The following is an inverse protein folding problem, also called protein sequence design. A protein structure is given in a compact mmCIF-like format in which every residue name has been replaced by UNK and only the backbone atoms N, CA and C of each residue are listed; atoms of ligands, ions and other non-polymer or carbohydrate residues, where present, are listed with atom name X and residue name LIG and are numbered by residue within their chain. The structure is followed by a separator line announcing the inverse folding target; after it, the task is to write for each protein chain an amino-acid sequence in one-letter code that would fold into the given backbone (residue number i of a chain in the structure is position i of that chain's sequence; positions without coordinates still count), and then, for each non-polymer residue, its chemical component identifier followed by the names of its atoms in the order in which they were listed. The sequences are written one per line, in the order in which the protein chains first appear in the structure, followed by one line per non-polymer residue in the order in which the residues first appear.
data_IF_513030296944
#
_entry.id   IF_513030296944
#
_cell.length_a   1.000
_cell.length_b   1.000
_cell.length_c   1.000
_cell.angle_alpha   90.00
_cell.angle_beta   90.00
_cell.angle_gamma   90.00
#
_symmetry.space_group_name_H-M   'P 1'
#
loop_
_entity.id
_entity.type
_entity.pdbx_description
1 polymer ?
#
# COMPACT_ATOMS: atom_id res chain seq x y z
N UNK A 1 -6.95 -2.18 -0.32
CA UNK A 1 -5.28 -2.67 0.48
C UNK A 1 -5.49 -3.35 1.34
N UNK A 2 -6.67 -3.25 2.28
CA UNK A 2 -6.18 -4.58 3.21
C UNK A 2 -6.99 -5.92 2.66
N UNK A 3 -7.48 -6.26 1.48
CA UNK A 3 -7.95 -6.83 0.73
C UNK A 3 -6.32 -7.65 0.25
N UNK A 4 -5.87 -6.69 0.14
CA UNK A 4 -4.38 -7.66 -1.01
C UNK A 4 -3.22 -7.73 0.20
N UNK A 5 -3.46 -7.50 1.64
CA UNK A 5 -2.95 -7.94 2.62
C UNK A 5 -3.66 -9.00 2.56
N UNK A 6 -4.67 -9.31 3.28
CA UNK A 6 -5.06 -11.21 3.13
C UNK A 6 -4.26 -11.97 2.08
N UNK A 7 -4.40 -11.75 0.75
CA UNK A 7 -4.08 -12.25 -0.43
C UNK A 7 -2.84 -12.45 -0.08
N UNK A 8 -1.87 -11.44 -0.25
CA UNK A 8 -0.50 -11.38 0.31
C UNK A 8 0.26 -12.03 1.23
N UNK A 9 -0.41 -12.25 2.45
CA UNK A 9 0.02 -13.09 3.39
C UNK A 9 -0.12 -14.14 3.09
N UNK A 10 -0.85 -14.80 2.90
CA UNK A 10 -1.46 -15.89 2.51
C UNK A 10 -0.41 -16.71 0.74
N UNK A 11 -0.33 -15.44 0.02
CA UNK A 11 0.71 -16.07 -0.94
C UNK A 11 1.90 -15.64 -0.15
N UNK A 12 2.37 -15.11 0.70
CA UNK A 12 4.03 -15.26 1.02
C UNK A 12 4.24 -16.93 2.22
N UNK A 13 3.40 -17.00 2.61
CA UNK A 13 3.13 -18.35 3.48
C UNK A 13 3.01 -19.59 2.54
N UNK A 14 2.34 -19.55 1.55
CA UNK A 14 2.74 -20.59 0.71
C UNK A 14 3.94 -20.79 -0.23
N UNK A 15 4.59 -19.99 -0.49
CA UNK A 15 5.83 -19.27 -1.08
C UNK A 15 6.90 -19.85 -0.40
N UNK A 16 6.87 -19.44 0.71
CA UNK A 16 7.79 -19.42 2.26
C UNK A 16 8.40 -21.06 2.07
N UNK A 17 6.72 -21.38 2.46
CA UNK A 17 6.29 -23.00 2.73
C UNK A 17 7.52 -23.89 0.90
N UNK A 18 6.77 -23.52 -0.33
CA UNK A 18 7.42 -24.23 -1.26
C UNK A 18 9.02 -23.77 -1.69
N UNK A 19 9.48 -22.89 -1.08
CA UNK A 19 10.96 -22.29 -1.35
C UNK A 19 11.88 -23.06 0.02
N UNK A 20 10.94 -23.50 1.22
CA UNK A 20 11.97 -24.31 2.06
C UNK A 20 11.38 -25.77 1.63
N UNK A 21 10.23 -26.40 1.00
CA UNK A 21 10.30 -27.82 0.27
C UNK A 21 11.17 -27.97 -0.91
N UNK A 22 11.17 -26.91 -1.86
CA UNK A 22 12.39 -27.37 -2.97
C UNK A 22 11.23 -27.96 -4.37
N UNK A 23 10.26 -27.22 -3.93
CA UNK A 23 8.81 -27.77 -5.18
C UNK A 23 9.14 -26.32 -6.05
N UNK A 24 8.98 -26.64 -7.20
CA UNK A 24 8.74 -25.80 -8.02
C UNK A 24 7.57 -25.09 -7.87
N UNK A 25 7.79 -23.62 -7.53
CA UNK A 25 6.54 -23.04 -7.42
C UNK A 25 5.50 -22.39 -8.15
N UNK A 26 5.29 -23.04 -9.05
CA UNK A 26 4.34 -23.07 -10.48
C UNK A 26 2.42 -23.28 -10.38
N UNK A 27 2.84 -24.25 -9.06
CA UNK A 27 1.47 -24.37 -8.14
C UNK A 27 0.47 -23.68 -7.11
N UNK A 28 1.64 -22.46 -6.95
CA UNK A 28 1.59 -21.64 -5.66
C UNK A 28 0.31 -20.81 -5.85
N UNK A 29 0.25 -19.47 -6.64
CA UNK A 29 -0.34 -18.56 -6.30
C UNK A 29 -2.11 -18.44 -6.75
N UNK A 30 -1.64 -18.95 -8.15
CA UNK A 30 -2.95 -19.03 -8.90
C UNK A 30 -4.02 -20.20 -8.36
N UNK A 31 -3.16 -21.29 -8.10
CA UNK A 31 -4.14 -22.76 -7.22
C UNK A 31 -4.50 -22.20 -6.04
N UNK A 32 -3.83 -21.34 -5.08
CA UNK A 32 -3.94 -20.86 -3.87
C UNK A 32 -5.58 -19.96 -3.83
N UNK A 33 -5.56 -18.82 -4.83
CA UNK A 33 -6.41 -17.88 -5.06
C UNK A 33 -7.57 -18.73 -5.65
N UNK A 34 -8.02 -19.77 -6.23
CA UNK A 34 -8.62 -20.75 -6.96
C UNK A 34 -9.63 -21.36 -5.99
N UNK A 35 -8.71 -21.64 -4.81
CA UNK A 35 -9.46 -22.46 -3.42
C UNK A 35 -9.85 -21.25 -2.49
N UNK A 36 -11.52 -21.53 -2.28
CA UNK A 36 -12.54 -20.50 -1.40
C UNK A 36 -11.96 -21.01 -0.05
N UNK A 37 -12.05 -22.09 0.53
CA UNK A 37 -11.77 -22.31 1.70
C UNK A 37 -10.47 -21.94 1.82
N UNK A 38 -9.24 -22.00 1.66
CA UNK A 38 -7.93 -21.27 1.80
C UNK A 38 -8.03 -19.76 2.06
N UNK A 39 -8.22 -19.09 0.78
CA UNK A 39 -8.30 -17.63 1.02
C UNK A 39 -9.42 -17.20 2.30
N UNK A 40 -11.09 -17.85 2.39
CA UNK A 40 -11.39 -17.27 3.58
C UNK A 40 -10.66 -17.93 5.14
N UNK A 41 -9.93 -18.77 4.96
CA UNK A 41 -9.43 -19.20 6.34
C UNK A 41 -8.38 -17.90 6.41
N UNK A 42 -7.22 -17.71 5.63
CA UNK A 42 -6.44 -16.91 5.60
C UNK A 42 -6.84 -15.36 6.30
N UNK A 43 -8.02 -14.94 5.06
CA UNK A 43 -8.33 -14.17 5.61
C UNK A 43 -8.67 -13.63 6.77
N UNK A 44 -9.35 -14.48 7.56
CA UNK A 44 -10.01 -14.71 8.66
C UNK A 44 -8.84 -14.38 9.79
N UNK A 45 -8.32 -15.63 9.52
CA UNK A 45 -6.57 -15.06 10.45
C UNK A 45 -6.07 -13.98 10.09
N UNK A 46 -6.08 -13.23 9.25
CA UNK A 46 -5.33 -11.41 9.24
C UNK A 46 -6.34 -10.51 9.59
N UNK A 47 -7.58 -10.77 9.79
CA UNK A 47 -8.38 -9.79 10.16
C UNK A 47 -8.33 -10.10 12.23
N UNK A 48 -8.45 -11.38 12.32
CA UNK A 48 -8.52 -11.47 13.84
C UNK A 48 -7.05 -11.63 14.74
N UNK A 49 -5.61 -11.88 13.68
CA UNK A 49 -4.86 -10.96 14.09
C UNK A 49 -4.36 -9.27 14.71
N UNK A 50 -5.11 -8.46 13.11
CA UNK A 50 -5.01 -7.20 12.91
C UNK A 50 -6.02 -6.69 13.85
N UNK A 51 -7.23 -6.91 14.35
CA UNK A 51 -8.14 -6.40 14.81
C UNK A 51 -7.97 -6.60 16.40
N UNK A 52 -7.08 -8.08 16.91
CA UNK A 52 -6.66 -8.45 18.60
C UNK A 52 -5.49 -7.16 18.82
N UNK A 53 -4.18 -7.58 17.83
CA UNK A 53 -3.42 -6.38 17.82
C UNK A 53 -3.68 -4.80 18.35
N UNK A 54 -4.88 -4.51 17.28
CA UNK A 54 -5.75 -3.11 17.97
C UNK A 54 -6.58 -2.94 18.63
N UNK A 55 -7.18 -4.19 19.86
CA UNK A 55 -7.89 -4.42 20.88
C UNK A 55 -6.77 -3.90 21.91
N UNK A 56 -5.65 -3.72 21.95
CA UNK A 56 -4.44 -3.52 23.07
C UNK A 56 -4.60 -1.51 22.90
N UNK A 57 -4.14 -1.23 23.99
CA UNK A 57 -3.98 0.68 23.46
C UNK A 57 -3.06 0.72 22.86
N UNK A 58 -2.97 1.60 21.65
CA UNK A 58 -2.25 2.38 20.85
C UNK A 58 -0.84 2.43 21.19
N UNK A 59 -0.31 3.30 21.98
CA UNK A 59 1.21 3.49 22.69
C UNK A 59 1.88 2.43 23.76
N UNK A 60 1.33 1.10 23.72
CA UNK A 60 1.87 -0.08 24.02
C UNK A 60 2.24 -1.48 23.05
N UNK A 61 1.11 -1.51 22.01
CA UNK A 61 1.00 -2.40 21.30
C UNK A 61 1.25 -2.40 20.04
N UNK A 62 0.84 -1.51 18.85
CA UNK A 62 0.63 -0.88 17.86
C UNK A 62 1.71 -0.34 17.17
N UNK A 63 2.55 0.57 18.22
CA UNK A 63 3.60 1.75 17.58
C UNK A 63 5.02 0.33 17.89
N UNK A 64 4.97 -0.43 18.93
CA UNK A 64 6.40 -1.05 19.37
C UNK A 64 6.11 -2.29 18.36
N UNK A 65 4.97 -2.99 18.11
CA UNK A 65 4.97 -4.17 17.36
C UNK A 65 5.30 -3.32 15.86
N UNK A 66 4.82 -2.38 15.27
CA UNK A 66 5.09 -1.43 13.54
C UNK A 66 6.26 -0.79 13.82
N UNK A 67 7.23 -0.45 15.30
CA UNK A 67 8.29 -0.04 15.03
C UNK A 67 9.42 -1.24 14.61
N UNK A 68 9.12 -1.92 15.45
CA UNK A 68 10.08 -3.48 14.97
C UNK A 68 10.06 -4.20 13.88
N UNK A 69 8.65 -4.62 13.23
CA UNK A 69 8.15 -4.85 12.00
C UNK A 69 8.66 -4.07 11.33
N UNK A 70 8.95 -2.71 10.96
CA UNK A 70 9.36 -1.87 10.09
C UNK A 70 10.74 -1.69 10.45
N UNK A 71 11.99 -1.72 11.20
CA UNK A 71 12.81 -1.62 11.37
C UNK A 71 13.44 -2.96 10.14
N UNK A 72 12.97 -3.88 11.04
CA UNK A 72 13.30 -5.33 10.33
C UNK A 72 12.97 -5.44 8.77
N UNK A 73 11.67 -5.55 8.59
CA UNK A 73 11.66 -4.29 7.21
C UNK A 73 13.12 -3.72 6.32
N UNK A 74 13.20 -2.83 6.55
CA UNK A 74 14.60 -2.10 5.67
C UNK A 74 15.00 -2.88 6.18
N UNK A 75 15.81 -3.24 7.03
CA UNK A 75 17.27 -4.02 7.39
C UNK A 75 17.40 -5.26 6.13
N UNK A 76 15.96 -6.19 5.99
CA UNK A 76 15.93 -6.79 4.93
C UNK A 76 15.77 -6.53 3.63
N UNK A 77 15.27 -5.15 3.22
CA UNK A 77 15.01 -4.78 2.02
C UNK A 77 16.53 -4.19 1.59
N UNK A 78 17.11 -3.78 2.59
CA UNK A 78 18.85 -3.13 2.05
C UNK A 78 18.96 -4.77 1.59
N UNK A 79 19.63 -5.64 2.40
CA UNK A 79 20.07 -7.19 2.23
C UNK A 79 19.54 -7.50 0.98
N UNK A 80 18.45 -7.89 0.55
CA UNK A 80 18.02 -7.80 -0.75
C UNK A 80 18.25 -7.17 -1.70
N UNK A 81 18.65 -5.53 -1.54
CA UNK A 81 18.87 -5.04 -2.91
C UNK A 81 19.89 -5.16 -2.66
N UNK A 82 21.35 -5.56 -1.94
CA UNK A 82 22.47 -5.15 -1.96
C UNK A 82 23.00 -6.89 -3.03
N UNK A 83 22.17 -7.46 -2.46
CA UNK A 83 22.46 -9.13 -2.78
C UNK A 83 21.68 -9.07 -4.49
N UNK A 84 21.10 -8.26 -4.69
CA UNK A 84 20.05 -8.48 -6.25
C UNK A 84 21.56 -7.76 -7.24
N UNK A 85 21.85 -6.12 -6.80
CA UNK A 85 22.86 -5.64 -7.61
C UNK A 85 24.19 -6.73 -7.77
N UNK A 86 24.75 -8.11 -7.26
CA UNK A 86 25.80 -8.57 -7.43
C UNK A 86 25.15 -9.84 -8.20
N UNK A 87 23.73 -9.75 -9.12
CA UNK A 87 23.43 -11.08 -9.60
C UNK A 87 24.32 -10.60 -10.95
N UNK A 88 24.40 -11.51 -11.59
CA UNK A 88 25.33 -11.49 -13.13
C UNK A 88 24.01 -11.15 -14.00
N UNK A 89 24.18 -9.70 -14.89
CA UNK A 89 22.83 -9.42 -15.54
C UNK A 89 22.44 -8.49 -14.62
N UNK A 90 22.79 -7.64 -13.84
CA UNK A 90 21.87 -6.65 -12.71
C UNK A 90 22.28 -4.95 -13.72
N UNK A 91 23.07 -5.58 -14.58
CA UNK A 91 23.32 -3.92 -15.12
C UNK A 91 22.33 -3.46 -16.34
N UNK A 92 21.65 -5.09 -16.82
CA UNK A 92 21.19 -4.31 -17.45
C UNK A 92 19.36 -4.05 -17.04
N UNK A 93 19.10 -4.85 -15.87
CA UNK A 93 17.64 -4.78 -15.04
C UNK A 93 17.65 -3.08 -14.46
N UNK A 94 19.02 -2.79 -14.02
CA UNK A 94 19.40 -1.44 -13.28
C UNK A 94 19.06 -0.66 -14.69
N UNK A 95 19.64 -0.64 -15.75
CA UNK A 95 19.62 0.25 -16.93
C UNK A 95 18.14 0.23 -17.37
N UNK A 96 17.13 -0.98 -17.36
CA UNK A 96 15.67 -0.87 -17.53
C UNK A 96 14.89 0.04 -16.63
N UNK A 97 15.39 -0.10 -15.39
CA UNK A 97 14.30 0.73 -13.87
C UNK A 97 15.26 2.36 -14.30
N UNK A 98 16.34 2.61 -14.34
CA UNK A 98 16.71 3.70 -14.30
C UNK A 98 16.83 4.81 -15.31
N UNK A 99 17.15 4.14 -16.34
CA UNK A 99 16.98 4.52 -17.79
C UNK A 99 15.34 5.54 -18.22
N UNK A 100 15.46 6.78 -18.49
CA UNK A 100 14.07 7.26 -18.44
C UNK A 100 13.79 6.99 -19.98
N UNK A 101 12.66 6.54 -20.41
CA UNK A 101 12.41 6.77 -21.66
C UNK A 101 10.91 7.55 -21.74
N UNK A 102 11.27 8.62 -22.43
CA UNK A 102 10.06 10.14 -22.08
C UNK A 102 9.69 10.19 -24.05
N UNK A 103 9.71 9.05 -24.57
CA UNK A 103 8.89 8.55 -25.43
C UNK A 103 7.59 7.94 -25.15
N UNK A 104 7.88 6.99 -24.12
CA UNK A 104 6.49 6.61 -23.56
C UNK A 104 5.58 7.02 -22.85
N UNK A 105 6.17 8.58 -22.15
CA UNK A 105 5.29 9.48 -21.01
C UNK A 105 4.02 10.16 -21.91
N UNK A 106 2.59 9.61 -21.57
CA UNK A 106 1.72 9.71 -21.86
C UNK A 106 0.73 10.56 -21.19
N UNK A 107 -0.70 10.94 -21.08
CA UNK A 107 -1.46 11.25 -19.88
C UNK A 107 -1.68 10.18 -19.67
N UNK A 108 -2.27 8.87 -19.54
CA UNK A 108 -2.37 7.94 -18.98
C UNK A 108 -1.39 7.29 -18.03
N UNK A 109 0.10 7.66 -18.35
CA UNK A 109 1.30 7.54 -17.58
C UNK A 109 1.22 8.81 -15.97
N UNK A 110 1.02 9.46 -16.67
CA UNK A 110 1.06 10.83 -15.63
C UNK A 110 -0.20 10.27 -14.53
N UNK A 111 -1.20 9.93 -14.88
CA UNK A 111 -2.36 9.92 -14.50
C UNK A 111 -2.06 8.35 -13.12
N UNK A 112 -1.75 7.24 -13.64
CA UNK A 112 -1.26 6.08 -13.23
C UNK A 112 -0.14 6.27 -11.97
N UNK A 113 0.76 7.32 -12.42
CA UNK A 113 1.56 7.70 -11.44
C UNK A 113 1.22 8.72 -10.10
N UNK A 114 -0.23 9.08 -10.56
CA UNK A 114 -0.89 10.50 -10.11
C UNK A 114 -1.97 9.09 -8.58
N UNK A 115 -2.44 8.50 -9.85
CA UNK A 115 -3.12 7.51 -8.68
C UNK A 115 -1.78 6.55 -7.80
N UNK A 116 -1.16 6.34 -8.15
CA UNK A 116 -0.21 5.25 -7.02
C UNK A 116 0.32 6.24 -6.01
N UNK A 117 0.67 8.09 -6.09
CA UNK A 117 0.80 8.43 -5.06
C UNK A 117 -0.33 8.82 -4.08
N UNK A 118 -1.78 8.97 -4.99
CA UNK A 118 -2.75 9.14 -3.48
C UNK A 118 -2.88 7.88 -2.85
N UNK A 119 -2.72 6.51 -3.29
CA UNK A 119 -2.54 5.07 -2.99
C UNK A 119 -1.64 4.59 -2.03
N UNK A 120 -0.09 5.42 -2.23
CA UNK A 120 0.77 4.44 -1.12
C UNK A 120 0.89 5.68 -0.20
N UNK A 121 0.62 7.00 -0.28
CA UNK A 121 0.71 7.87 0.70
C UNK A 121 -0.71 8.03 1.65
N UNK A 122 -1.98 7.18 1.15
CA UNK A 122 -3.00 7.13 1.69
C UNK A 122 -3.97 8.71 1.74
N UNK A 123 -3.69 9.91 0.88
CA UNK A 123 -4.00 10.74 0.67
C UNK A 123 -5.78 10.53 0.75
N UNK A 124 -6.32 11.29 1.23
CA UNK A 124 -7.97 11.47 0.93
C UNK A 124 -8.65 10.20 1.56
N UNK A 125 -7.95 9.45 2.38
CA UNK A 125 -8.48 8.16 3.00
C UNK A 125 -8.70 8.54 5.07
N UNK A 126 -8.40 9.97 5.08
CA UNK A 126 -8.46 10.28 6.17
C UNK A 126 -7.57 9.79 7.43
N UNK A 127 -6.85 8.65 6.95
CA UNK A 127 -5.69 7.82 7.55
C UNK A 127 -4.48 9.44 8.02
N UNK A 128 -3.83 9.58 7.14
CA UNK A 128 -2.79 10.76 7.93
C UNK A 128 -3.85 11.80 8.24
N UNK A 129 -5.25 12.08 8.52
CA UNK A 129 -5.60 13.02 9.62
C UNK A 129 -5.59 12.73 10.92
N UNK A 130 -5.46 10.83 10.80
CA UNK A 130 -5.79 10.45 12.03
C UNK A 130 -4.12 10.18 12.78
N UNK A 131 -3.21 9.47 12.04
CA UNK A 131 -2.21 9.82 12.30
C UNK A 131 -1.73 10.93 12.40
N UNK A 132 -1.40 11.84 12.11
CA UNK A 132 -1.60 13.51 12.66
C UNK A 132 -1.75 13.75 13.54
N UNK A 133 -2.93 13.25 14.30
CA UNK A 133 -3.40 13.72 15.49
C UNK A 133 -2.82 13.10 16.58
N UNK A 134 -2.03 11.89 16.39
CA UNK A 134 -0.98 11.45 17.24
C UNK A 134 -0.09 12.04 17.36
N UNK A 135 0.60 12.66 16.48
CA UNK A 135 1.95 13.08 16.25
C UNK A 135 1.73 14.66 17.73
N UNK A 136 2.83 14.69 18.23
CA UNK A 136 3.19 15.30 19.25
C UNK A 136 3.39 16.92 18.62
N UNK A 137 2.78 18.16 19.35
CA UNK A 137 2.82 19.16 19.46
C UNK A 137 4.17 20.03 19.28
N UNK A 138 5.14 19.03 19.29
CA UNK A 138 6.76 19.07 19.28
C UNK A 138 7.34 18.63 17.94
N UNK A 139 7.27 18.12 16.68
CA UNK A 139 6.93 18.33 15.51
C UNK A 139 6.30 18.36 14.47
N UNK A 140 6.69 19.91 13.42
CA UNK A 140 5.77 20.21 12.34
C UNK A 140 5.85 19.48 11.28
N UNK A 141 4.08 19.81 11.05
CA UNK A 141 3.60 18.37 9.91
C UNK A 141 3.89 18.89 8.93
N UNK A 142 4.17 19.87 8.42
CA UNK A 142 5.25 19.67 7.67
C UNK A 142 6.63 19.00 7.18
N UNK A 143 7.31 19.13 8.38
CA UNK A 143 8.11 18.20 8.57
C UNK A 143 8.05 16.50 8.56
N UNK A 144 7.07 16.41 8.65
CA UNK A 144 6.95 14.86 9.16
C UNK A 144 6.29 14.35 8.32
N UNK A 145 5.64 15.24 7.21
CA UNK A 145 5.10 15.20 6.03
C UNK A 145 6.58 14.66 4.70
N UNK A 146 7.22 15.42 4.72
CA UNK A 146 8.51 15.07 3.77
C UNK A 146 9.19 13.94 4.64
N UNK A 147 9.33 13.85 6.16
CA UNK A 147 10.00 12.65 6.07
C UNK A 147 8.89 11.24 5.44
N UNK A 148 7.93 11.60 5.63
CA UNK A 148 7.32 10.44 5.24
C UNK A 148 7.00 9.92 3.95
N UNK A 149 7.12 10.78 2.79
CA UNK A 149 7.09 11.32 1.34
C UNK A 149 8.94 10.71 0.84
N UNK A 150 9.70 10.56 2.15
CA UNK A 150 11.23 10.21 1.79
C UNK A 150 11.18 8.75 1.75
N UNK A 151 11.12 8.57 3.14
CA UNK A 151 10.68 7.10 3.24
C UNK A 151 10.45 6.10 2.30
N UNK A 152 8.72 6.75 1.75
CA UNK A 152 8.08 5.96 0.86
C UNK A 152 9.29 5.71 -0.25
N UNK A 153 9.07 7.31 -0.94
CA UNK A 153 10.37 6.98 -2.08
C UNK A 153 11.19 5.98 -2.18
N UNK A 154 11.83 5.82 -0.70
CA UNK A 154 12.89 5.12 -0.68
C UNK A 154 12.53 3.81 -0.87
N UNK A 155 11.52 3.36 -0.13
CA UNK A 155 11.30 1.92 -0.03
C UNK A 155 10.82 1.41 -1.34
N UNK A 156 9.92 2.75 -1.97
CA UNK A 156 9.83 1.94 -3.62
C UNK A 156 10.80 2.13 -4.55
N UNK A 157 11.93 2.92 -4.43
CA UNK A 157 13.11 2.64 -5.19
C UNK A 157 13.82 1.15 -4.50
N UNK A 158 13.96 1.18 -3.32
CA UNK A 158 14.90 -0.24 -3.03
C UNK A 158 14.26 -1.16 -3.77
N UNK A 159 12.76 -1.49 -3.70
CA UNK A 159 11.97 -2.83 -3.99
C UNK A 159 11.85 -2.65 -5.75
N UNK A 160 12.49 -1.84 -6.30
CA UNK A 160 12.51 -1.56 -8.01
C UNK A 160 14.10 -1.92 -7.98
N UNK A 161 15.02 -1.84 -7.35
CA UNK A 161 16.43 -2.32 -7.23
C UNK A 161 16.59 -4.08 -7.01
N UNK A 162 15.72 -4.31 -6.31
CA UNK A 162 15.53 -5.70 -5.95
C UNK A 162 14.67 -6.44 -6.87
N UNK A 163 13.45 -6.21 -7.78
CA UNK A 163 12.72 -6.74 -8.82
C UNK A 163 13.69 -6.95 -10.04
N UNK A 164 13.67 -5.61 -10.91
CA UNK A 164 14.22 -5.21 -11.66
C UNK A 164 15.46 -6.07 -12.58
N UNK A 165 16.59 -5.96 -11.68
CA UNK A 165 17.79 -6.56 -11.97
C UNK A 165 17.85 -8.10 -11.62
N UNK A 166 16.73 -8.64 -10.62
CA UNK A 166 16.64 -10.38 -10.26
C UNK A 166 15.80 -10.78 -11.50
N UNK A 167 14.63 -10.13 -12.25
CA UNK A 167 13.59 -10.48 -13.61
C UNK A 167 14.93 -10.66 -14.31
N UNK A 168 15.91 -9.81 -15.14
CA UNK A 168 16.48 -9.52 -16.13
C UNK A 168 17.57 -10.60 -16.27
N UNK A 169 18.17 -10.97 -14.79
CA UNK A 169 19.21 -12.29 -14.47
C UNK A 169 18.74 -13.28 -14.89
N UNK A 170 17.30 -13.51 -14.38
CA UNK A 170 16.83 -14.78 -15.14
C UNK A 170 16.11 -14.94 -16.18
N UNK A 171 15.74 -13.65 -16.78
CA UNK A 171 15.28 -13.87 -18.13
C UNK A 171 13.54 -14.27 -17.90
N UNK A 172 12.81 -13.80 -16.85
CA UNK A 172 11.57 -13.37 -17.00
C UNK A 172 10.89 -12.13 -17.17
N UNK A 173 9.74 -12.56 -17.69
CA UNK A 173 8.97 -10.99 -17.97
C UNK A 173 8.73 -10.56 -16.60
N UNK A 174 9.25 -9.00 -17.09
CA UNK A 174 8.44 -8.16 -16.10
C UNK A 174 7.03 -7.96 -16.07
N UNK A 175 6.42 -8.59 -15.47
CA UNK A 175 4.85 -8.35 -15.16
C UNK A 175 4.65 -7.28 -14.26
N UNK A 176 3.20 -6.85 -14.00
CA UNK A 176 2.45 -6.16 -13.60
C UNK A 176 1.04 -6.83 -11.92
N UNK A 177 2.08 -5.63 -10.71
CA UNK A 177 0.84 -6.43 -9.81
C UNK A 177 1.09 -7.72 -9.18
N UNK A 178 0.12 -8.71 -8.67
CA UNK A 178 0.57 -9.80 -7.44
C UNK A 178 1.18 -10.75 -8.06
N UNK A 179 0.72 -10.69 -9.33
CA UNK A 179 1.76 -12.04 -10.41
C UNK A 179 2.91 -11.75 -10.31
N UNK A 180 3.78 -10.20 -10.22
CA UNK A 180 5.39 -9.92 -10.43
C UNK A 180 5.49 -10.66 -9.10
N UNK A 181 5.45 -10.32 -7.91
CA UNK A 181 5.76 -10.39 -6.63
C UNK A 181 5.36 -12.48 -6.30
N UNK A 182 4.54 -12.42 -6.60
CA UNK A 182 4.31 -14.20 -6.07
C UNK A 182 4.52 -15.26 -6.87
N UNK A 183 4.57 -15.01 -8.25
CA UNK A 183 4.83 -16.02 -9.34
C UNK A 183 6.35 -15.87 -10.02
N UNK A 184 6.39 -14.29 -10.45
CA UNK A 184 7.83 -14.11 -11.13
C UNK A 184 8.67 -14.22 -10.09
N UNK A 185 8.63 -13.55 -8.91
CA UNK A 185 9.64 -13.74 -7.98
C UNK A 185 10.15 -15.05 -7.37
N UNK A 186 8.82 -15.54 -7.03
CA UNK A 186 9.53 -16.78 -6.79
C UNK A 186 10.44 -17.58 -7.67
N UNK A 187 10.02 -17.60 -8.82
CA UNK A 187 10.52 -18.10 -10.17
C UNK A 187 11.50 -18.19 -10.02
N UNK A 188 11.95 -16.46 -9.68
CA UNK A 188 13.16 -16.28 -9.43
C UNK A 188 14.53 -16.92 -8.15
N UNK A 189 13.29 -16.62 -7.58
CA UNK A 189 14.44 -17.47 -6.27
C UNK A 189 14.44 -18.95 -6.42
N UNK A 190 14.03 -19.82 -6.95
CA UNK A 190 13.72 -21.10 -7.15
C UNK A 190 15.65 -21.02 -8.47
N UNK A 191 15.57 -20.65 -9.48
CA UNK A 191 16.44 -20.32 -10.10
C UNK A 191 17.95 -19.87 -9.61
N UNK A 192 17.94 -19.67 -7.97
CA UNK A 192 19.10 -18.67 -7.57
C UNK A 192 19.92 -19.33 -6.66
N UNK A 193 21.19 -19.49 -6.85
CA UNK A 193 22.04 -19.78 -5.80
C UNK A 193 21.62 -19.57 -4.47
N UNK A 194 21.24 -20.64 -3.49
CA UNK A 194 21.01 -19.88 -1.87
C UNK A 194 19.49 -19.64 -2.28
N UNK A 195 18.65 -19.73 -3.12
CA UNK A 195 17.27 -19.17 -3.29
C UNK A 195 16.13 -19.40 -2.20
N UNK A 196 16.30 -20.52 -1.51
CA UNK A 196 15.43 -20.81 -0.38
C UNK A 196 15.66 -19.78 1.35
N UNK A 197 17.14 -19.62 0.95
CA UNK A 197 17.08 -18.27 2.24
C UNK A 197 16.68 -17.24 1.33
N UNK A 198 16.94 -16.71 0.71
CA UNK A 198 16.52 -15.23 0.01
C UNK A 198 15.23 -15.02 -0.47
N UNK A 199 14.43 -16.16 -0.58
CA UNK A 199 13.29 -16.37 -0.93
C UNK A 199 12.20 -16.57 0.07
N UNK A 200 12.56 -16.82 1.29
CA UNK A 200 11.96 -16.57 2.48
C UNK A 200 12.12 -15.76 3.38
N UNK A 201 13.14 -15.06 2.86
CA UNK A 201 13.56 -13.32 3.74
C UNK A 201 12.87 -12.58 2.74
N UNK A 202 12.79 -12.91 1.36
CA UNK A 202 11.55 -11.63 0.73
C UNK A 202 10.39 -11.92 1.18
N UNK A 203 9.25 -13.13 1.10
CA UNK A 203 8.30 -13.49 1.31
C UNK A 203 7.93 -12.93 2.84
N UNK A 204 9.06 -13.43 3.57
CA UNK A 204 8.60 -12.74 4.97
C UNK A 204 8.46 -11.34 5.56
N UNK A 205 9.72 -10.65 4.46
CA UNK A 205 9.14 -9.22 4.03
C UNK A 205 8.09 -8.60 3.76
N UNK A 206 7.82 -9.60 2.89
CA UNK A 206 6.30 -8.97 1.86
C UNK A 206 5.14 -9.16 3.15
N UNK A 207 5.18 -10.30 4.21
CA UNK A 207 4.26 -10.43 5.41
C UNK A 207 4.22 -9.35 6.55
N UNK A 208 5.66 -8.84 6.40
CA UNK A 208 5.81 -7.64 7.61
C UNK A 208 5.31 -6.19 6.67
N UNK A 209 5.42 -6.23 5.61
CA UNK A 209 5.10 -4.86 4.35
C UNK A 209 2.91 -5.00 4.56
N UNK A 210 3.00 -5.95 4.50
CA UNK A 210 1.19 -6.29 4.02
C UNK A 210 0.75 -6.25 5.70
N UNK A 211 1.23 -6.90 6.53
CA UNK A 211 0.72 -6.69 8.15
C UNK A 211 0.71 -5.41 8.52
N UNK A 212 1.76 -4.44 8.65
CA UNK A 212 1.95 -3.01 8.38
C UNK A 212 0.83 -2.15 7.72
N UNK A 213 0.18 -2.39 6.84
CA UNK A 213 -0.34 -1.72 5.78
C UNK A 213 -2.16 -2.09 6.48
N UNK A 214 -2.29 -3.56 6.58
CA UNK A 214 -3.30 -3.78 7.47
C UNK A 214 -3.69 -3.29 8.78
N UNK A 215 -2.86 -3.25 9.51
CA UNK A 215 -3.03 -2.51 11.00
C UNK A 215 -3.48 -0.99 10.66
N UNK A 216 -2.35 -0.47 9.77
CA UNK A 216 -2.67 1.36 9.54
C UNK A 216 -4.19 1.58 8.79
N UNK A 217 -4.72 0.98 8.11
CA UNK A 217 -6.19 1.21 7.59
C UNK A 217 -6.81 0.36 8.63
N UNK A 218 -6.66 -0.22 9.39
CA UNK A 218 -8.13 -0.87 10.35
C UNK A 218 -7.58 0.11 11.70
N UNK A 219 -6.73 0.21 11.52
CA UNK A 219 -6.49 1.38 13.13
C UNK A 219 -7.33 2.87 12.39
N UNK A 220 -7.08 3.16 11.55
CA UNK A 220 -7.92 4.61 10.65
C UNK A 220 -9.46 4.20 10.82
N UNK A 221 -10.22 2.88 10.46
CA UNK A 221 -11.48 2.24 10.61
C UNK A 221 -12.16 2.71 12.28
N UNK A 222 -10.98 1.81 13.18
CA UNK A 222 -11.39 2.20 13.60
C UNK A 222 -11.57 3.14 15.30
N UNK A 223 -10.63 3.66 14.65
CA UNK A 223 -9.91 5.25 15.75
C UNK A 223 -11.64 6.23 14.99
N UNK A 224 -12.19 6.29 13.55
CA UNK A 224 -12.98 6.54 13.37
C UNK A 224 -14.51 6.26 14.18
N UNK A 225 -14.82 5.04 14.10
CA UNK A 225 -15.84 4.98 14.30
C UNK A 225 -15.89 4.83 15.87
N UNK A 226 -14.70 4.79 16.71
CA UNK A 226 -14.77 4.97 18.06
C UNK A 226 -14.98 6.64 18.53
N UNK A 227 -14.43 7.17 17.61
CA UNK A 227 -14.61 8.72 17.71
C UNK A 227 -16.44 9.20 17.38
N UNK A 228 -16.89 8.23 16.73
CA UNK A 228 -18.36 8.71 16.07
C UNK A 228 -19.42 8.10 17.29
N UNK A 229 -19.00 6.93 17.65
CA UNK A 229 -20.02 6.14 18.54
C UNK A 229 -19.42 6.10 20.30
N UNK A 230 -18.43 6.42 20.50
CA UNK A 230 -17.57 6.64 22.27
C UNK A 230 -17.42 5.14 22.35
N UNK A 231 -17.51 4.18 21.90
CA UNK A 231 -17.06 2.70 21.79
C UNK A 231 -16.05 2.62 22.41
N UNK A 232 -15.31 1.47 23.55
CA UNK A 232 -14.13 1.23 23.61
C UNK A 232 -13.68 0.28 22.53
N UNK A 233 -12.75 0.44 22.41
CA UNK A 233 -11.63 -0.53 22.06
C UNK A 233 -12.07 -1.70 21.64
N UNK A 234 -12.05 -2.67 22.58
CA UNK A 234 -12.09 -3.80 22.24
C UNK A 234 -13.78 -3.97 21.52
N UNK A 235 -14.77 -3.73 22.13
CA UNK A 235 -15.93 -3.49 21.10
C UNK A 235 -16.03 -2.54 20.06
N UNK A 236 -15.46 -1.55 19.65
CA UNK A 236 -15.10 -1.27 18.36
C UNK A 236 -14.63 -2.23 17.51
N UNK A 237 -13.05 -2.99 17.68
CA UNK A 237 -12.38 -3.14 17.20
C UNK A 237 -13.11 -5.00 16.91
N UNK A 238 -14.02 -5.95 17.83
CA UNK A 238 -14.94 -6.57 17.34
C UNK A 238 -15.97 -6.58 16.50
N UNK A 239 -16.47 -5.11 16.45
CA UNK A 239 -17.58 -4.70 15.22
C UNK A 239 -16.83 -4.66 13.98
N UNK A 240 -15.98 -3.21 14.17
CA UNK A 240 -15.20 -3.26 12.65
C UNK A 240 -14.48 -3.99 11.94
N UNK A 241 -14.21 -5.17 12.97
CA UNK A 241 -12.89 -6.52 12.59
C UNK A 241 -13.97 -7.38 11.62
N UNK A 242 -15.04 -7.51 12.45
CA UNK A 242 -16.20 -8.22 11.90
C UNK A 242 -16.83 -7.44 10.10
N UNK A 243 -17.11 -6.16 10.23
CA UNK A 243 -17.75 -5.39 8.99
C UNK A 243 -16.27 -5.47 8.18
N UNK A 244 -15.00 -5.54 8.43
CA UNK A 244 -14.07 -5.96 7.34
C UNK A 244 -13.94 -7.09 6.37
N UNK A 245 -14.35 -7.96 7.73
CA UNK A 245 -14.25 -9.58 7.31
C UNK A 245 -15.58 -9.81 6.02
N UNK A 246 -16.44 -9.19 6.61
CA UNK A 246 -17.42 -9.52 5.64
C UNK A 246 -17.32 -8.85 4.69
N UNK A 247 -17.23 -7.68 4.32
CA UNK A 247 -16.77 -6.79 3.17
C UNK A 247 -15.65 -7.56 2.59
N UNK A 248 -14.67 -7.92 3.21
CA UNK A 248 -13.61 -8.88 2.30
C UNK A 248 -13.54 -10.21 2.00
N UNK A 249 -14.83 -10.57 2.51
CA UNK A 249 -15.40 -11.84 1.62
C UNK A 249 -15.89 -11.59 0.14
N UNK A 250 -16.39 -10.55 -0.50
CA UNK A 250 -16.94 -10.47 -1.68
C UNK A 250 -16.07 -11.17 -2.26
N UNK A 251 -14.57 -10.10 -2.10
CA UNK A 251 -12.64 -10.12 -3.24
C UNK A 251 -12.45 -11.60 -2.99
N UNK A 252 -12.22 -11.67 -1.77
CA UNK A 252 -11.67 -13.31 -1.40
C UNK A 252 -12.53 -14.58 -1.94
N UNK A 253 -13.93 -14.58 -2.23
CA UNK A 253 -14.51 -15.22 -2.72
C UNK A 253 -14.23 -15.19 -4.30
N UNK A 254 -14.37 -13.58 -4.64
CA UNK A 254 -14.81 -13.27 -6.27
C UNK A 254 -13.70 -13.57 -7.00
N UNK A 255 -12.33 -14.30 -6.34
CA UNK A 255 -11.69 -15.39 -7.81
C UNK A 255 -12.30 -16.50 -7.45
N UNK A 256 -12.72 -17.11 -7.23
CA UNK A 256 -13.30 -19.00 -6.90
C UNK A 256 -14.40 -18.62 -6.95
N UNK A 257 -15.58 -18.50 -6.18
CA UNK A 257 -16.70 -18.71 -6.48
C UNK A 257 -17.55 -17.37 -6.50
N UNK A 258 -17.82 -16.64 -6.15
CA UNK A 258 -18.43 -15.12 -6.86
C UNK A 258 -17.61 -14.57 -8.03
N UNK A 259 -17.41 -15.02 -9.22
CA UNK A 259 -17.40 -14.57 -10.45
C UNK A 259 -18.10 -13.82 -10.60
N UNK A 260 -17.72 -12.35 -10.36
CA UNK A 260 -18.18 -10.92 -11.39
C UNK A 260 -17.40 -9.94 -11.98
N UNK A 261 -17.83 -9.62 -13.28
CA UNK A 261 -17.03 -9.33 -14.02
C UNK A 261 -17.87 -7.58 -13.88
N UNK A 262 -17.24 -6.87 -13.35
CA UNK A 262 -18.18 -5.29 -13.43
C UNK A 262 -17.63 -5.01 -14.74
N UNK A 263 -16.75 -4.82 -15.33
CA UNK A 263 -16.24 -4.25 -16.60
C UNK A 263 -16.21 -4.63 -17.52
N UNK A 264 -15.09 -5.91 -17.80
CA UNK A 264 -15.00 -6.30 -18.94
C UNK A 264 -15.21 -8.13 -18.75
N UNK A 265 -14.51 -8.60 -19.57
CA UNK A 265 -14.09 -10.30 -19.33
C UNK A 265 -13.05 -10.41 -19.02
N UNK A 266 -12.68 -10.83 -17.67
CA UNK A 266 -11.50 -11.35 -16.81
C UNK A 266 -11.19 -9.99 -15.78
N UNK A 267 -11.79 -9.14 -15.70
CA UNK A 267 -12.11 -8.06 -14.16
C UNK A 267 -13.05 -9.24 -13.23
N UNK A 268 -12.76 -8.62 -12.27
CA UNK A 268 -12.75 -9.61 -10.51
C UNK A 268 -13.29 -8.12 -9.36
N UNK A 269 -14.04 -8.43 -8.10
CA UNK A 269 -14.34 -7.85 -7.54
C UNK A 269 -13.01 -6.77 -6.95
N UNK A 270 -11.96 -7.32 -7.05
CA UNK A 270 -10.83 -6.80 -6.67
C UNK A 270 -10.49 -5.46 -7.61
N UNK A 271 -10.61 -5.63 -8.69
CA UNK A 271 -10.75 -4.67 -9.71
C UNK A 271 -11.95 -3.40 -9.65
N UNK A 272 -13.03 -4.02 -9.13
CA UNK A 272 -13.97 -3.16 -8.60
C UNK A 272 -13.73 -2.37 -7.55
N UNK A 273 -13.66 -2.78 -6.30
CA UNK A 273 -13.30 -2.36 -5.32
C UNK A 273 -11.90 -1.35 -5.38
N UNK A 274 -10.69 -1.38 -6.17
CA UNK A 274 -9.67 -1.05 -6.64
C UNK A 274 -10.04 1.03 -7.29
N UNK A 275 -11.08 0.36 -8.37
CA UNK A 275 -11.32 1.16 -9.43
C UNK A 275 -12.19 2.55 -8.20
N UNK A 276 -13.33 1.42 -7.34
CA UNK A 276 -13.89 2.55 -6.34
C UNK A 276 -12.98 3.68 -5.58
N UNK A 277 -12.02 2.90 -4.67
CA UNK A 277 -10.86 3.30 -3.91
C UNK A 277 -9.92 4.38 -4.89
N UNK A 278 -9.31 3.86 -5.17
CA UNK A 278 -8.22 4.24 -5.76
C UNK A 278 -8.61 5.53 -7.29
N UNK A 279 -9.47 5.32 -7.81
CA UNK A 279 -9.44 6.05 -8.73
C UNK A 279 -10.88 7.46 -8.74
N UNK A 280 -11.36 6.96 -7.38
CA UNK A 280 -12.75 8.03 -6.86
C UNK A 280 -12.86 8.48 -5.91
N UNK A 281 -12.23 7.51 -4.49
CA UNK A 281 -12.42 8.02 -3.64
C UNK A 281 -11.33 8.94 -2.90
N UNK A 282 -10.03 8.32 -3.35
CA UNK A 282 -8.59 9.14 -3.16
C UNK A 282 -8.98 10.54 -3.11
N UNK A 283 -9.34 10.42 -4.91
CA UNK A 283 -8.56 11.79 -5.18
C UNK A 283 -9.43 12.53 -5.09
N UNK A 284 -10.80 12.30 -5.09
CA UNK A 284 -11.80 13.53 -4.34
C UNK A 284 -11.99 13.32 -2.64
N UNK A 285 -11.97 12.49 -1.95
CA UNK A 285 -11.60 12.52 -0.72
C UNK A 285 -10.65 13.88 -0.41
N UNK A 286 -8.97 13.50 -0.99
CA UNK A 286 -7.92 14.38 -1.28
C UNK A 286 -8.43 16.02 -1.86
N UNK A 287 -9.33 16.21 -2.67
CA UNK A 287 -9.39 17.35 -2.94
C UNK A 287 -10.80 17.94 -1.67
N UNK A 288 -11.17 17.49 -1.11
CA UNK A 288 -11.96 17.88 -0.41
C UNK A 288 -11.51 18.32 0.90
N UNK A 289 -10.65 17.37 1.39
CA UNK A 289 -9.19 17.93 2.33
C UNK A 289 -9.02 18.87 1.74
N UNK A 290 -8.52 19.24 0.78
CA UNK A 290 -7.23 20.40 0.72
C UNK A 290 -8.43 21.80 0.30
N UNK A 291 -9.98 21.64 0.24
CA UNK A 291 -10.32 22.28 -0.30
C UNK A 291 -11.16 23.02 1.84
N UNK A 292 -10.94 21.78 2.51
CA UNK A 292 -11.58 22.26 3.72
C UNK A 292 -10.52 23.21 4.36
N UNK A 293 -9.28 22.41 4.09
CA UNK A 293 -7.92 23.06 4.68
C UNK A 293 -7.97 24.33 4.45
N UNK A 294 -8.03 24.58 3.30
CA UNK A 294 -6.98 25.91 2.79
C UNK A 294 -8.35 27.35 2.31
N UNK A 295 -9.55 26.97 2.60
CA UNK A 295 -11.09 27.85 2.16
C UNK A 295 -11.48 28.28 3.69
N UNK A 296 -11.88 29.29 3.12
CA UNK A 296 -12.70 30.20 4.45
C UNK A 296 -13.95 29.07 5.27
N UNK A 297 -14.63 28.65 4.13
CA UNK A 297 -15.89 27.80 4.67
C UNK A 297 -15.56 26.22 5.25
N UNK A 298 -14.23 26.21 5.19
CA UNK A 298 -13.59 24.86 5.95
C UNK A 298 -12.60 25.41 7.34
N UNK A 299 -11.77 25.14 7.72
CA UNK A 299 -10.47 25.19 8.42
C UNK A 299 -10.02 26.73 8.48
N UNK A 300 -10.25 26.83 7.14
CA UNK A 300 -9.27 28.14 6.75
C UNK A 300 -7.88 28.25 7.29
N UNK A 301 -7.29 28.78 5.83
CA UNK A 301 -5.82 29.15 5.47
C UNK A 301 -4.76 29.45 6.98
N UNK A 302 -5.29 30.52 7.92
CA UNK A 302 -4.69 30.68 9.20
C UNK A 302 -4.50 29.88 10.50
N UNK A 303 -6.10 29.10 10.15
CA UNK A 303 -5.73 27.99 11.53
C UNK A 303 -4.99 26.24 10.87
N UNK A 304 -4.71 26.25 9.82
CA UNK A 304 -4.37 25.24 8.97
C UNK A 304 -2.81 25.85 8.99
N UNK A 305 -2.08 26.91 8.79
CA UNK A 305 -0.98 26.98 8.77
C UNK A 305 -0.43 27.04 10.03
N UNK A 306 -1.36 28.11 10.95
CA UNK A 306 -0.93 27.77 12.71
C UNK A 306 -0.34 26.29 13.19
N UNK A 307 -1.13 25.48 12.86
CA UNK A 307 -1.17 24.08 13.29
C UNK A 307 -0.29 22.97 12.51
N UNK A 308 0.15 23.44 11.05
CA UNK A 308 1.13 23.04 10.63
C UNK A 308 2.28 23.32 10.65
N UNK A 309 2.57 24.61 11.20
CA UNK A 309 3.81 25.20 11.69
C UNK A 309 4.13 25.28 13.37
N UNK A 310 3.12 24.62 14.04
CA UNK A 310 3.43 24.11 15.59
C UNK A 310 4.68 23.32 15.60
N UNK A 311 5.39 23.60 16.69
CA UNK A 311 6.91 22.67 16.72
C UNK A 311 8.00 22.98 16.01
N UNK A 312 8.88 21.79 16.59
CA UNK A 312 10.31 21.93 15.34
C UNK A 312 9.93 21.16 14.32
N UNK A 313 10.79 21.95 13.21
CA UNK A 313 10.88 21.16 11.91
C UNK A 313 10.45 22.47 10.89
N UNK A 314 10.31 21.72 9.50
CA UNK A 314 10.41 22.29 8.02
C UNK A 314 8.68 23.37 8.49
N UNK A 315 8.94 24.66 7.72
CA UNK A 315 7.30 25.32 8.01
C UNK A 315 7.09 25.25 6.70
N UNK A 316 5.38 25.26 6.61
CA UNK A 316 4.83 25.54 5.80
C UNK A 316 5.10 27.39 5.39
N UNK A 317 5.21 27.92 4.40
CA UNK A 317 5.70 29.12 4.03
C UNK A 317 4.36 30.26 3.38
N UNK A 318 4.17 31.27 3.88
CA UNK A 318 2.98 32.18 3.44
C UNK A 318 2.63 32.28 1.72
N UNK A 319 3.79 32.52 1.02
CA UNK A 319 3.98 31.92 -0.89
C UNK A 319 3.51 30.84 -0.92
N UNK A 320 3.19 29.77 -0.45
CA UNK A 320 2.51 28.37 -0.58
C UNK A 320 1.06 28.44 -0.25
N UNK A 321 0.45 29.53 -0.01
CA UNK A 321 -0.94 29.79 0.11
C UNK A 321 -1.32 29.62 -1.12
N UNK A 322 -1.76 30.04 -2.27
CA UNK A 322 -1.93 30.16 -3.51
C UNK A 322 -2.02 28.24 -3.94
N UNK A 323 -1.04 27.97 -3.66
CA UNK A 323 -0.44 26.75 -4.26
C UNK A 323 -1.63 25.78 -3.89
N UNK A 324 -1.59 25.46 -2.53
CA UNK A 324 -3.00 24.33 -1.70
C UNK A 324 -4.08 25.43 -2.30
N UNK A 325 -4.45 26.46 -2.13
CA UNK A 325 -5.69 26.64 -2.17
C UNK A 325 -6.41 26.72 -3.67
N UNK A 326 -5.71 26.88 -5.00
CA UNK A 326 -5.93 27.11 -6.04
C UNK A 326 -5.39 25.75 -6.89
N UNK A 327 -4.11 25.69 -6.74
CA UNK A 327 -3.37 25.03 -7.89
C UNK A 327 -3.28 23.83 -7.83
N UNK A 328 -2.76 23.11 -6.39
CA UNK A 328 -2.97 21.81 -5.72
C UNK A 328 -4.54 20.81 -6.23
N UNK A 329 -5.90 21.62 -5.67
CA UNK A 329 -7.39 21.48 -5.92
C UNK A 329 -7.25 21.29 -7.30
N UNK A 330 -6.94 21.91 -8.45
CA UNK A 330 -6.87 22.35 -9.81
C UNK A 330 -6.36 20.71 -10.56
N UNK A 331 -5.06 21.06 -9.78
CA UNK A 331 -4.70 19.69 -10.38
C UNK A 331 -5.21 18.53 -10.21
N UNK A 332 -5.51 18.38 -9.12
CA UNK A 332 -6.32 17.00 -8.31
C UNK A 332 -7.89 16.99 -9.38
N UNK A 333 -8.26 17.99 -9.43
CA UNK A 333 -9.74 17.89 -10.33
C UNK A 333 -9.43 17.42 -11.49
N UNK A 334 -8.49 18.06 -12.13
CA UNK A 334 -7.66 17.57 -13.33
C UNK A 334 -7.63 16.31 -13.63
N UNK A 335 -7.09 15.57 -12.83
CA UNK A 335 -6.48 14.75 -13.04
C UNK A 335 -7.46 13.40 -12.60
N UNK A 336 -8.49 13.63 -11.68
CA UNK A 336 -9.59 13.01 -11.58
C UNK A 336 -10.56 13.00 -12.71
N UNK A 337 -10.47 14.22 -13.20
CA UNK A 337 -11.75 14.07 -14.22
C UNK A 337 -11.38 13.65 -15.70
N UNK A 338 -9.75 13.66 -16.02
CA UNK A 338 -8.97 13.17 -17.15
C UNK A 338 -8.76 11.62 -16.63
N UNK A 339 -8.57 11.60 -15.55
CA UNK A 339 -8.85 9.74 -14.93
C UNK A 339 -9.63 8.93 -15.49
N UNK A 340 -10.75 9.80 -15.26
CA UNK A 340 -12.62 9.43 -15.21
C UNK A 340 -12.43 9.13 -17.12
N UNK A 341 -12.42 10.10 -17.81
CA UNK A 341 -12.19 9.88 -18.80
C UNK A 341 -11.54 8.92 -19.65
N UNK A 342 -10.66 8.75 -19.91
CA UNK A 342 -9.17 7.99 -19.95
C UNK A 342 -9.37 6.67 -18.98
N UNK A 343 -9.66 6.21 -18.36
CA UNK A 343 -10.47 5.17 -17.57
C UNK A 343 -10.58 3.94 -18.88
N UNK A 344 -9.72 2.63 -18.75
CA UNK A 344 -10.01 1.49 -19.48
C UNK A 344 -11.09 0.46 -18.85
N UNK A 345 -11.96 0.45 -19.67
CA UNK A 345 -13.17 -0.46 -19.26
C UNK A 345 -12.96 -1.71 -19.32
N UNK A 346 -11.64 -2.09 -20.36
CA UNK A 346 -11.50 -3.57 -20.56
C UNK A 346 -10.61 -4.47 -19.97
#
# INVERSE_FOLDING_TARGET
SGLVGGSGLVGSEMCIRDSLRGKNGSLGFSAMISSPSVNVFFLLVTVVIAFFILSFNLQGGLERVTKYMMSALLVLMLALAVHSLFLKGSGEGMTFYLKPDFSKIDGSVIVGAMNQAFFTLSTGMGGMAIFGSYIGKEHSLMGEAIHVITLDTLVAFLAGVIIFPACFTFNLEVNAGPSLLFDTMAAVFNNMSGGRIWGSLFFLFMVFAAMSTVLGVCENILAMIRELTGWSRPKGSVVCGTGVFLLALTTALGFSVFHFQPFAEGTTWLDFWDFIVSNNILPLGSLILALFCCNKFGWGWDNFIKESNTGKGLKVQSWMKPLFRFVLPIIIAFIYIYGMFTFNWK
#
